data_IF_438161164686
#
_entry.id   IF_438161164686
#
_cell.length_a   1.000
_cell.length_b   1.000
_cell.length_c   1.000
_cell.angle_alpha   90.00
_cell.angle_beta   90.00
_cell.angle_gamma   90.00
#
_symmetry.space_group_name_H-M   'P 1'
#
loop_
_entity.id
_entity.type
_entity.pdbx_description
1 polymer ?
#
# COMPACT_ATOMS: atom_id res chain seq x y z
N UNK A 1 -11.14 -17.42 -14.66
CA UNK A 1 -10.09 -17.21 -13.97
C UNK A 1 -9.29 -16.31 -14.43
N UNK A 2 -9.77 -15.02 -14.14
CA UNK A 2 -8.37 -14.08 -14.39
C UNK A 2 -7.32 -13.62 -13.48
N UNK A 3 -6.42 -14.69 -13.63
CA UNK A 3 -4.49 -14.78 -13.05
C UNK A 3 -4.61 -12.98 -12.46
N UNK A 4 -4.17 -12.75 -11.67
CA UNK A 4 -3.74 -11.29 -10.82
C UNK A 4 -2.79 -10.73 -12.00
N UNK A 5 -2.54 -9.73 -12.76
CA UNK A 5 -1.11 -9.30 -12.94
C UNK A 5 0.09 -9.42 -12.28
N UNK A 6 0.32 -9.47 -10.81
CA UNK A 6 1.32 -9.79 -9.77
C UNK A 6 1.67 -11.59 -10.14
N UNK A 7 0.81 -12.24 -9.65
CA UNK A 7 1.14 -13.53 -10.02
C UNK A 7 1.93 -13.92 -11.71
N UNK A 8 1.42 -13.23 -12.93
CA UNK A 8 1.66 -13.20 -14.33
C UNK A 8 3.32 -12.59 -14.35
N UNK A 9 3.45 -11.38 -13.25
CA UNK A 9 5.17 -10.92 -13.37
C UNK A 9 5.62 -12.11 -12.28
N UNK A 10 5.27 -12.73 -11.72
CA UNK A 10 5.70 -14.01 -10.92
C UNK A 10 6.13 -15.29 -11.81
N UNK A 11 5.22 -15.43 -12.57
CA UNK A 11 5.39 -16.74 -13.59
C UNK A 11 6.61 -16.74 -14.45
N UNK A 12 6.31 -15.21 -14.99
CA UNK A 12 7.63 -14.73 -16.30
C UNK A 12 8.77 -14.95 -15.49
N UNK A 13 9.10 -14.35 -14.43
CA UNK A 13 10.47 -14.42 -13.80
C UNK A 13 10.93 -16.07 -13.50
N UNK A 14 10.07 -16.98 -13.15
CA UNK A 14 10.83 -18.50 -12.72
C UNK A 14 11.22 -18.97 -13.91
N UNK A 15 11.46 -18.69 -15.06
CA UNK A 15 12.13 -19.82 -15.85
C UNK A 15 13.52 -18.95 -16.14
N UNK A 16 13.81 -17.71 -16.07
CA UNK A 16 15.48 -17.06 -16.21
C UNK A 16 15.90 -17.09 -14.58
N UNK A 17 14.91 -17.28 -13.31
CA UNK A 17 15.36 -17.81 -12.18
C UNK A 17 16.05 -19.13 -12.21
N UNK A 18 15.16 -20.40 -12.76
CA UNK A 18 15.93 -22.22 -13.54
C UNK A 18 17.18 -21.74 -14.10
N UNK A 19 16.99 -21.03 -15.08
CA UNK A 19 18.51 -20.68 -16.16
C UNK A 19 19.36 -20.54 -14.85
N UNK A 20 19.04 -19.18 -14.41
CA UNK A 20 20.72 -18.75 -13.72
C UNK A 20 21.15 -19.63 -12.77
N UNK A 21 19.63 -21.09 -11.77
CA UNK A 21 19.83 -21.65 -10.79
C UNK A 21 21.43 -22.76 -11.46
N UNK A 22 20.87 -23.05 -13.01
CA UNK A 22 21.67 -24.28 -13.68
C UNK A 22 23.51 -23.59 -13.83
N UNK A 23 23.27 -22.42 -14.20
CA UNK A 23 24.68 -22.26 -14.28
C UNK A 23 25.61 -21.66 -12.99
N UNK A 24 25.00 -22.17 -12.01
CA UNK A 24 25.31 -21.66 -10.40
C UNK A 24 26.78 -22.93 -10.01
N UNK A 25 27.79 -22.91 -9.68
CA UNK A 25 28.44 -24.13 -9.19
C UNK A 25 27.29 -25.17 -8.10
N UNK A 26 27.79 -26.42 -8.36
CA UNK A 26 26.91 -27.34 -7.69
C UNK A 26 26.95 -27.75 -6.46
N UNK A 27 28.38 -27.60 -5.97
CA UNK A 27 28.57 -26.89 -4.62
C UNK A 27 28.49 -25.58 -3.50
N UNK A 28 27.25 -25.29 -3.76
CA UNK A 28 26.68 -23.88 -2.35
C UNK A 28 26.11 -24.06 -1.57
N UNK A 29 26.08 -23.07 -0.57
CA UNK A 29 24.99 -22.52 0.17
C UNK A 29 23.72 -21.95 -0.47
N UNK A 30 22.72 -22.00 -0.60
CA UNK A 30 21.32 -21.50 -0.84
C UNK A 30 20.56 -20.74 -0.03
N UNK A 31 20.13 -19.74 -0.02
CA UNK A 31 19.53 -19.18 0.60
C UNK A 31 18.29 -18.08 0.12
N UNK A 32 16.77 -19.10 0.38
CA UNK A 32 15.92 -18.76 -0.31
C UNK A 32 15.09 -17.72 1.06
N UNK A 33 14.94 -16.66 0.96
CA UNK A 33 13.82 -15.71 1.48
C UNK A 33 12.94 -14.86 0.99
N UNK A 34 11.88 -15.10 1.54
CA UNK A 34 10.44 -14.94 1.18
C UNK A 34 9.30 -13.85 2.11
N UNK A 35 8.82 -12.94 1.87
CA UNK A 35 7.65 -12.56 3.11
C UNK A 35 6.25 -13.55 2.97
N UNK A 36 6.20 -14.39 1.94
CA UNK A 36 5.04 -15.34 1.83
C UNK A 36 5.47 -16.59 1.62
N UNK A 37 4.91 -17.25 2.08
CA UNK A 37 5.13 -19.02 1.53
C UNK A 37 3.68 -20.04 0.36
N UNK A 38 3.40 -18.89 -0.38
CA UNK A 38 2.10 -19.41 -1.25
C UNK A 38 2.60 -20.13 -1.74
N UNK A 39 1.73 -22.00 -2.29
CA UNK A 39 2.41 -23.05 -2.77
C UNK A 39 3.09 -23.18 -4.00
N UNK A 40 2.91 -21.76 -4.76
CA UNK A 40 3.73 -21.65 -5.92
C UNK A 40 5.11 -21.23 -5.18
N UNK A 41 5.69 -20.34 -4.20
CA UNK A 41 7.02 -20.06 -3.52
C UNK A 41 7.65 -21.55 -2.88
N UNK A 42 6.55 -22.17 -2.49
CA UNK A 42 7.69 -23.61 -1.51
C UNK A 42 7.96 -24.76 -2.80
N UNK A 43 7.07 -24.22 -3.84
CA UNK A 43 7.49 -25.33 -5.06
C UNK A 43 8.97 -24.51 -5.54
N UNK A 44 8.74 -23.23 -6.11
CA UNK A 44 9.82 -22.77 -6.56
C UNK A 44 11.29 -22.98 -5.33
N UNK A 45 10.78 -22.77 -3.76
CA UNK A 45 12.08 -23.56 -3.23
C UNK A 45 12.34 -24.61 -3.16
N UNK A 46 11.56 -25.63 -3.48
CA UNK A 46 11.84 -27.43 -3.66
C UNK A 46 12.40 -28.04 -4.46
N UNK A 47 12.69 -26.69 -6.03
CA UNK A 47 13.25 -26.89 -6.54
C UNK A 47 14.85 -26.18 -6.75
N UNK A 48 14.90 -25.31 -6.12
CA UNK A 48 16.02 -24.70 -5.99
C UNK A 48 16.96 -25.21 -4.79
N UNK A 49 16.30 -25.57 -3.51
CA UNK A 49 16.82 -26.19 -2.36
C UNK A 49 17.22 -27.43 -2.27
N UNK A 50 18.47 -27.68 -1.39
CA UNK A 50 18.52 -29.37 -1.31
C UNK A 50 18.42 -29.52 -0.12
N UNK A 51 17.35 -30.30 0.76
CA UNK A 51 17.22 -30.79 2.07
C UNK A 51 17.38 -29.45 2.87
N UNK A 52 16.43 -28.51 2.77
CA UNK A 52 16.45 -27.01 3.37
C UNK A 52 15.77 -27.07 4.54
N UNK A 53 16.63 -26.36 5.62
CA UNK A 53 16.25 -25.92 6.74
C UNK A 53 14.78 -24.60 6.67
N UNK A 54 13.93 -24.88 6.77
CA UNK A 54 12.60 -24.06 6.78
C UNK A 54 12.70 -23.32 8.70
N UNK A 55 13.29 -21.83 8.44
CA UNK A 55 13.04 -20.98 9.34
C UNK A 55 11.67 -20.08 9.28
N UNK A 56 10.85 -20.11 9.83
CA UNK A 56 9.70 -19.52 9.83
C UNK A 56 9.56 -18.50 10.92
N UNK A 57 10.02 -17.49 10.42
CA UNK A 57 9.48 -16.17 11.54
C UNK A 57 8.00 -16.27 11.26
N UNK A 58 7.06 -16.81 12.20
CA UNK A 58 6.22 -16.54 11.90
C UNK A 58 5.30 -14.83 12.05
N UNK A 59 5.49 -14.35 11.07
CA UNK A 59 4.59 -12.81 10.30
C UNK A 59 4.12 -12.18 11.66
N UNK A 60 4.17 -11.70 12.72
CA UNK A 60 2.91 -10.86 13.32
C UNK A 60 2.06 -10.95 12.18
N UNK A 61 0.93 -11.63 12.51
CA UNK A 61 -0.15 -12.03 11.77
C UNK A 61 -1.09 -11.01 11.78
N UNK A 62 -0.82 -10.02 13.25
CA UNK A 62 -1.39 -8.93 13.27
C UNK A 62 -1.13 -7.80 12.18
N UNK A 63 -1.78 -7.35 11.39
CA UNK A 63 -1.54 -5.82 11.62
C UNK A 63 -0.90 -5.08 12.71
N UNK A 64 -0.13 -4.54 12.71
CA UNK A 64 0.75 -4.12 13.62
C UNK A 64 -0.36 -3.35 14.93
N UNK A 65 -0.17 -3.70 15.68
CA UNK A 65 -1.55 -3.03 17.15
C UNK A 65 -1.25 -1.59 16.92
N UNK A 66 -0.33 -0.85 16.27
CA UNK A 66 -0.17 0.35 15.82
C UNK A 66 -0.07 0.60 14.46
N UNK A 67 -1.16 -0.13 14.02
CA UNK A 67 -2.03 0.75 12.97
C UNK A 67 -3.80 0.58 12.80
N UNK A 68 -4.02 1.72 12.48
CA UNK A 68 -5.48 1.57 13.04
C UNK A 68 -6.05 1.92 11.35
N UNK A 69 -6.86 0.69 11.29
CA UNK A 69 -7.44 0.76 9.82
C UNK A 69 -8.79 0.65 9.65
N UNK A 70 -9.03 1.17 8.20
CA UNK A 70 -10.74 1.63 8.55
C UNK A 70 -10.70 1.61 6.99
N UNK A 71 -11.89 0.58 7.11
CA UNK A 71 -12.94 0.84 5.22
C UNK A 71 -13.58 1.89 5.05
N UNK A 72 -14.11 2.78 4.14
CA UNK A 72 -14.99 3.56 3.74
C UNK A 72 -15.76 2.72 2.10
N UNK A 73 -16.59 2.89 2.49
CA UNK A 73 -17.86 2.38 1.69
C UNK A 73 -17.69 3.70 0.37
N UNK A 74 -17.26 3.87 -0.32
CA UNK A 74 -17.40 4.47 -1.73
C UNK A 74 -18.93 5.13 -1.67
N UNK A 75 -18.87 6.30 -1.16
CA UNK A 75 -20.29 7.45 -1.32
C UNK A 75 -20.63 8.06 -2.94
N UNK A 76 -19.96 8.67 -3.25
CA UNK A 76 -19.68 9.51 -4.11
C UNK A 76 -19.53 8.76 -5.54
N UNK A 77 -20.35 9.49 -6.94
CA UNK A 77 -20.39 8.79 -8.09
C UNK A 77 -18.86 8.74 -8.26
N UNK A 78 -18.15 10.05 -8.09
CA UNK A 78 -16.66 9.95 -8.31
C UNK A 78 -15.91 9.64 -7.00
N UNK A 79 -15.37 8.32 -6.98
CA UNK A 79 -14.41 8.04 -5.96
C UNK A 79 -13.03 9.09 -5.92
N UNK A 80 -12.60 9.90 -6.17
CA UNK A 80 -11.63 11.36 -6.30
C UNK A 80 -12.30 11.82 -4.89
N UNK A 81 -13.58 12.06 -5.26
CA UNK A 81 -14.00 13.24 -3.96
C UNK A 81 -14.61 12.09 -2.72
N UNK A 82 -14.68 11.02 -2.50
CA UNK A 82 -14.07 10.28 -1.56
C UNK A 82 -12.80 10.06 -0.92
N UNK A 83 -11.81 9.96 -2.14
CA UNK A 83 -10.60 10.36 -1.41
C UNK A 83 -10.14 11.19 -0.96
N UNK A 84 -10.57 12.45 -1.77
CA UNK A 84 -10.22 13.64 -0.94
C UNK A 84 -11.03 13.77 0.70
N UNK A 85 -12.04 13.31 0.30
CA UNK A 85 -13.25 13.40 1.80
C UNK A 85 -12.11 12.64 3.01
N UNK A 86 -11.25 11.47 2.30
CA UNK A 86 -10.15 10.70 3.93
C UNK A 86 -9.24 11.76 4.05
N UNK A 87 -8.50 12.17 2.77
CA UNK A 87 -7.49 13.07 3.16
C UNK A 87 -7.61 14.18 3.75
N UNK A 88 -8.95 14.85 4.08
CA UNK A 88 -9.50 15.69 4.68
C UNK A 88 -9.29 15.75 6.06
N UNK A 89 -9.80 13.87 6.27
CA UNK A 89 -10.12 13.69 7.73
C UNK A 89 -9.44 13.86 9.20
N UNK A 90 -8.18 13.24 8.83
CA UNK A 90 -6.54 13.57 9.94
C UNK A 90 -5.44 14.91 9.16
N UNK A 91 -4.78 15.20 9.52
CA UNK A 91 -3.50 15.90 9.33
C UNK A 91 -2.89 14.67 9.37
N UNK A 92 -2.03 14.34 8.05
CA UNK A 92 -0.93 13.97 7.72
C UNK A 92 0.16 14.74 7.32
N UNK A 93 1.25 13.78 7.60
CA UNK A 93 3.05 14.40 7.57
C UNK A 93 3.45 13.77 6.01
N UNK A 94 2.92 12.33 5.79
CA UNK A 94 3.50 11.73 4.28
C UNK A 94 2.56 11.09 4.50
N UNK A 95 1.87 10.33 3.55
CA UNK A 95 0.98 9.68 2.77
C UNK A 95 1.13 8.72 1.27
N UNK A 96 0.93 7.53 1.81
CA UNK A 96 1.39 6.47 -0.14
C UNK A 96 0.05 6.61 -0.42
N UNK A 97 -0.44 6.49 -1.82
CA UNK A 97 -2.16 5.78 -2.39
C UNK A 97 -1.88 5.19 -3.16
N UNK A 98 -2.57 4.07 -3.32
CA UNK A 98 -2.38 2.51 -3.79
C UNK A 98 -3.43 2.75 -4.74
N UNK A 99 -3.63 2.75 -6.07
CA UNK A 99 -4.02 2.30 -6.88
C UNK A 99 -3.66 0.96 -7.78
N UNK A 100 -4.70 0.06 -8.37
CA UNK A 100 -4.81 -1.07 -8.76
C UNK A 100 -4.51 -0.89 -10.62
N UNK A 101 -4.74 0.04 -11.11
CA UNK A 101 -4.18 0.48 -12.35
C UNK A 101 -3.62 1.83 -12.49
N UNK A 102 -2.66 1.87 -13.82
CA UNK A 102 -1.67 3.07 -14.06
C UNK A 102 -2.80 4.30 -14.15
N UNK A 103 -3.68 4.02 -15.15
CA UNK A 103 -4.43 5.26 -15.19
C UNK A 103 -4.98 5.89 -14.26
N UNK A 104 -5.50 5.43 -13.35
CA UNK A 104 -6.15 5.59 -12.06
C UNK A 104 -4.90 6.01 -11.34
N UNK A 105 -3.51 6.23 -11.46
CA UNK A 105 -2.22 6.71 -10.87
C UNK A 105 -2.71 7.90 -11.04
N UNK A 106 -2.14 8.15 -12.29
CA UNK A 106 -2.56 9.57 -13.48
C UNK A 106 -3.28 10.11 -13.04
N UNK A 107 -4.63 9.83 -13.11
CA UNK A 107 -6.12 10.13 -12.54
C UNK A 107 -5.95 10.81 -10.95
N UNK A 108 -5.57 10.24 -10.47
CA UNK A 108 -5.52 11.07 -9.16
C UNK A 108 -4.44 11.77 -8.83
N UNK A 109 -3.01 11.74 -9.24
CA UNK A 109 -2.24 12.16 -9.35
C UNK A 109 -2.54 13.49 -9.52
N UNK A 110 -2.76 13.71 -11.08
CA UNK A 110 -3.48 14.63 -11.82
C UNK A 110 -4.97 15.72 -10.52
N UNK A 111 -5.68 14.85 -10.30
CA UNK A 111 -6.72 15.73 -9.28
C UNK A 111 -6.83 16.30 -7.83
N UNK A 112 -5.40 15.42 -7.25
CA UNK A 112 -4.14 15.78 -5.98
C UNK A 112 -3.78 16.82 -6.69
N UNK A 113 -3.06 17.35 -7.57
CA UNK A 113 -2.25 18.30 -7.70
C UNK A 113 -3.36 19.56 -7.88
N UNK A 114 -4.61 19.47 -8.58
CA UNK A 114 -5.58 20.26 -8.94
C UNK A 114 -6.42 20.79 -7.54
N UNK A 115 -5.83 20.31 -6.90
CA UNK A 115 -6.55 20.48 -5.30
C UNK A 115 -5.34 21.09 -4.80
N UNK A 116 -3.99 21.48 -5.16
CA UNK A 116 -3.52 21.80 -4.39
C UNK A 116 -2.57 21.21 -3.38
N UNK A 117 -2.39 19.93 -3.42
CA UNK A 117 -2.09 18.90 -2.80
C UNK A 117 -0.47 18.59 -3.57
N UNK A 118 0.44 18.60 -2.26
CA UNK A 118 2.32 18.48 -2.76
C UNK A 118 2.22 16.86 -2.96
N UNK A 119 2.62 16.42 -4.76
CA UNK A 119 2.13 14.72 -4.77
C UNK A 119 3.01 14.43 -6.01
N UNK A 120 3.60 13.39 -5.75
CA UNK A 120 4.16 12.94 -6.67
C UNK A 120 4.04 11.29 -7.26
N UNK A 121 4.00 10.76 -8.18
CA UNK A 121 2.96 9.67 -8.98
C UNK A 121 4.52 8.45 -9.13
N UNK A 122 3.83 7.05 -9.34
CA UNK A 122 5.13 6.57 -9.40
C UNK A 122 4.48 5.04 -9.82
N UNK A 123 5.03 4.70 -11.35
CA UNK A 123 3.93 3.34 -11.69
C UNK A 123 5.03 2.87 -13.22
N UNK A 124 4.24 1.71 -13.66
CA UNK A 124 5.36 0.84 -14.76
C UNK A 124 6.19 1.49 -16.32
N UNK A 125 5.36 2.24 -16.61
CA UNK A 125 5.53 3.24 -17.66
C UNK A 125 6.56 4.57 -17.25
N UNK A 126 6.10 5.00 -16.40
CA UNK A 126 7.45 5.82 -15.89
C UNK A 126 9.31 5.16 -16.88
N UNK A 127 10.20 6.50 -17.43
CA UNK A 127 11.45 6.01 -17.33
C UNK A 127 12.24 5.82 -16.20
N UNK A 128 13.41 5.58 -16.02
CA UNK A 128 14.13 5.51 -14.70
C UNK A 128 14.57 6.37 -14.04
N UNK A 129 14.74 7.88 -14.83
CA UNK A 129 15.05 9.41 -14.61
C UNK A 129 13.82 9.85 -13.58
N UNK A 130 12.61 10.01 -14.01
CA UNK A 130 11.21 9.81 -13.68
C UNK A 130 10.79 9.24 -12.78
N UNK A 131 11.31 8.20 -11.86
CA UNK A 131 11.38 6.99 -11.02
C UNK A 131 11.75 8.15 -10.19
N UNK A 132 13.28 8.45 -10.87
CA UNK A 132 14.05 8.67 -9.23
C UNK A 132 13.75 10.30 -8.91
N UNK A 133 13.71 10.94 -9.92
CA UNK A 133 13.21 12.22 -9.30
C UNK A 133 11.95 12.10 -8.82
N UNK A 134 10.62 11.36 -8.57
CA UNK A 134 10.19 11.35 -7.83
C UNK A 134 10.24 10.75 -6.59
N UNK A 135 10.58 9.72 -6.49
CA UNK A 135 11.44 9.13 -5.16
C UNK A 135 11.56 10.34 -4.33
N UNK A 136 12.90 10.81 -5.01
CA UNK A 136 13.98 12.26 -4.11
C UNK A 136 12.89 12.77 -3.90
N UNK A 137 11.87 13.81 -4.46
CA UNK A 137 10.77 14.27 -4.50
C UNK A 137 10.15 14.21 -2.93
N UNK A 138 9.48 12.90 -2.96
CA UNK A 138 9.12 12.34 -2.00
C UNK A 138 10.15 12.25 -0.73
N UNK A 139 11.25 11.70 -0.84
CA UNK A 139 11.95 11.58 -0.12
C UNK A 139 12.31 12.80 1.06
N UNK A 140 12.57 13.71 0.05
CA UNK A 140 13.23 14.93 0.53
C UNK A 140 12.32 16.14 1.33
N UNK A 141 10.86 15.55 1.34
CA UNK A 141 9.47 16.10 1.71
C UNK A 141 9.24 17.48 0.85
N UNK A 142 9.75 17.26 -0.47
CA UNK A 142 8.79 18.26 -0.95
C UNK A 142 7.87 17.99 -1.65
N UNK A 143 6.95 16.83 -2.15
CA UNK A 143 6.37 15.80 -1.78
C UNK A 143 5.44 15.18 -0.51
N UNK A 144 4.47 15.43 -0.45
CA UNK A 144 4.07 14.66 1.05
C UNK A 144 3.51 13.56 0.54
N UNK A 145 2.61 13.40 -0.67
CA UNK A 145 1.80 12.46 -1.19
C UNK A 145 2.80 11.52 -2.33
N UNK A 146 2.98 10.15 -2.00
CA UNK A 146 3.58 9.88 -3.18
C UNK A 146 2.07 8.51 -3.90
N UNK A 147 1.34 9.16 -5.17
CA UNK A 147 0.67 7.76 -5.45
C UNK A 147 1.10 6.66 -6.51
N UNK A 148 1.32 5.60 -6.09
CA UNK A 148 2.10 4.39 -6.84
C UNK A 148 0.69 3.29 -6.44
N UNK A 149 1.58 2.15 -7.79
CA UNK A 149 0.92 0.70 -8.18
C UNK A 149 1.76 0.00 -6.86
N UNK A 150 1.11 -1.12 -6.70
CA UNK A 150 2.22 -1.96 -5.45
C UNK A 150 3.68 -2.57 -6.23
N UNK A 151 3.09 -2.78 -7.46
CA UNK A 151 4.36 -3.27 -8.40
C UNK A 151 5.57 -1.67 -8.04
N UNK A 152 5.35 -0.86 -8.73
CA UNK A 152 6.40 0.32 -8.36
C UNK A 152 6.55 0.61 -7.38
N UNK A 153 5.53 0.20 -6.24
CA UNK A 153 5.99 0.32 -4.79
C UNK A 153 6.98 -0.56 -3.60
N UNK A 154 6.88 -1.48 -4.73
CA UNK A 154 8.24 -2.79 -4.07
C UNK A 154 9.65 -2.48 -4.61
N UNK A 155 10.34 -3.14 -3.49
CA UNK A 155 11.80 -2.88 -3.68
C UNK A 155 12.19 -1.73 -3.10
N UNK A 156 11.24 -0.61 -2.82
CA UNK A 156 11.73 0.67 -2.73
C UNK A 156 10.96 1.09 -1.01
N UNK A 157 12.40 1.63 -0.32
CA UNK A 157 12.55 2.05 1.09
C UNK A 157 11.60 2.62 1.29
N UNK A 158 10.60 3.19 0.95
CA UNK A 158 9.00 3.77 1.52
C UNK A 158 8.77 3.62 2.98
N UNK A 159 9.51 3.89 4.35
CA UNK A 159 8.78 3.65 5.37
C UNK A 159 8.39 4.30 6.91
N UNK A 160 7.46 4.93 7.62
CA UNK A 160 7.75 5.31 8.61
C UNK A 160 6.71 6.17 8.10
N UNK A 161 5.02 6.11 6.75
CA UNK A 161 4.50 7.07 6.56
C UNK A 161 3.57 7.48 7.80
N UNK A 162 2.92 8.50 7.46
CA UNK A 162 1.41 8.45 8.81
C UNK A 162 0.75 7.96 8.54
N UNK A 163 0.27 8.01 7.10
CA UNK A 163 -0.81 7.21 6.44
C UNK A 163 -0.83 6.59 4.98
N UNK A 164 -1.40 5.38 5.32
CA UNK A 164 -1.64 5.05 3.79
C UNK A 164 -3.00 5.05 3.37
N UNK A 165 -3.16 5.08 1.93
CA UNK A 165 -4.43 5.60 1.32
C UNK A 165 -4.93 4.12 0.44
N UNK A 166 -5.52 3.57 0.69
CA UNK A 166 -6.04 2.39 -0.46
C UNK A 166 -6.98 2.88 -1.59
N UNK A 167 -6.80 3.77 -2.63
CA UNK A 167 -7.73 4.19 -3.13
C UNK A 167 -8.45 2.59 -4.38
N UNK A 168 -7.72 1.57 -4.29
CA UNK A 168 -8.87 0.51 -4.68
C UNK A 168 -8.18 -0.48 -3.59
N UNK A 169 -9.46 -1.22 -3.40
CA UNK A 169 -9.23 -3.07 -2.75
C UNK A 169 -8.25 -3.68 -3.25
N UNK A 170 -7.02 -4.12 -2.89
CA UNK A 170 -6.28 -5.01 -3.51
C UNK A 170 -6.89 -6.09 -3.82
N UNK A 171 -6.40 -6.74 -5.13
CA UNK A 171 -6.47 -8.26 -5.79
C UNK A 171 -6.05 -9.20 -4.88
N UNK A 172 -5.01 -9.20 -3.88
CA UNK A 172 -4.40 -10.21 -3.03
C UNK A 172 -4.29 -9.72 -1.78
N UNK A 173 -5.03 -10.38 -1.17
CA UNK A 173 -5.06 -10.46 0.54
C UNK A 173 -3.97 -10.02 0.92
N UNK A 174 -2.86 -10.74 0.73
CA UNK A 174 -1.58 -9.96 1.28
C UNK A 174 -0.43 -8.77 0.97
N UNK A 175 -1.16 -8.37 -0.33
CA UNK A 175 -0.87 -6.85 -0.94
C UNK A 175 -1.45 -5.83 -0.23
N UNK A 176 -3.27 -6.07 0.81
CA UNK A 176 -3.14 -5.31 2.06
C UNK A 176 -2.34 -4.82 3.08
N UNK A 177 -1.70 -6.47 3.21
CA UNK A 177 -0.75 -6.39 4.63
C UNK A 177 1.18 -5.52 4.37
N UNK A 178 1.20 -5.84 2.69
CA UNK A 178 1.81 -5.14 2.23
C UNK A 178 1.83 -3.72 2.56
N UNK A 179 0.76 -2.93 1.87
CA UNK A 179 0.17 -1.79 1.45
C UNK A 179 0.48 -1.20 2.79
N UNK A 180 -0.32 -1.28 3.98
CA UNK A 180 -0.57 -0.67 5.19
C UNK A 180 0.61 -0.94 6.17
N UNK A 181 1.35 -1.96 5.77
CA UNK A 181 2.97 -1.77 6.73
C UNK A 181 4.14 -1.12 6.08
N UNK A 182 3.27 -0.07 5.02
CA UNK A 182 4.48 1.18 5.24
C UNK A 182 4.01 2.39 5.99
N UNK A 183 3.22 2.31 7.33
CA UNK A 183 3.02 2.68 8.35
C UNK A 183 3.09 1.88 9.27
N UNK A 184 2.89 2.49 10.54
CA UNK A 184 3.05 1.65 11.74
C UNK A 184 4.19 1.01 12.27
N UNK A 185 5.22 1.79 11.63
CA UNK A 185 6.42 0.87 12.29
C UNK A 185 7.40 1.62 13.49
N UNK A 186 8.41 0.74 13.74
CA UNK A 186 9.00 1.70 15.15
C UNK A 186 8.49 1.74 16.35
N UNK A 187 7.23 1.05 16.68
CA UNK A 187 6.53 1.66 17.36
C UNK A 187 5.85 2.83 17.71
N UNK A 188 5.79 3.91 16.11
CA UNK A 188 4.91 4.73 15.70
C UNK A 188 3.66 4.39 15.53
N UNK A 189 2.40 5.00 15.56
CA UNK A 189 0.90 4.98 15.55
C UNK A 189 0.99 5.59 13.92
N UNK A 190 0.40 4.54 13.18
CA UNK A 190 -0.25 4.79 12.01
C UNK A 190 -1.77 4.61 11.30
N UNK A 191 -2.08 5.64 10.19
CA UNK A 191 -3.78 4.87 9.76
C UNK A 191 -3.87 4.41 8.28
N UNK A 192 -4.30 3.82 7.87
CA UNK A 192 -4.82 3.11 6.87
C UNK A 192 -5.82 3.31 6.86
N UNK A 193 -6.45 4.04 5.13
CA UNK A 193 -7.92 4.06 4.97
C UNK A 193 -8.24 3.00 3.38
N UNK A 194 -8.97 2.36 3.47
CA UNK A 194 -9.24 1.85 2.19
C UNK A 194 -10.49 1.69 1.73
N UNK A 195 -10.80 2.63 0.62
CA UNK A 195 -12.14 2.74 -0.33
C UNK A 195 -12.57 1.84 -0.76
N UNK A 196 -13.18 1.54 -0.70
CA UNK A 196 -14.26 0.13 -1.25
C UNK A 196 -15.49 0.71 -1.80
N UNK A 197 -15.84 -0.59 -3.12
CA UNK A 197 -17.50 -0.35 -3.36
C UNK A 197 -17.90 -2.01 -3.27
N UNK A 198 -19.44 -2.35 -3.61
CA UNK A 198 -19.87 -3.19 -3.44
C UNK A 198 -19.04 -3.90 -3.79
N UNK A 199 -19.22 -4.57 -5.22
CA UNK A 199 -18.34 -5.68 -5.69
C UNK A 199 -16.93 -6.27 -5.09
N UNK A 200 -16.32 -4.94 -4.27
CA UNK A 200 -15.25 -5.58 -3.42
C UNK A 200 -15.26 -6.44 -1.87
N UNK A 201 -16.75 -6.29 -1.71
CA UNK A 201 -17.14 -7.41 -0.65
C UNK A 201 -15.93 -8.49 -0.78
N UNK A 202 -16.11 -9.58 -1.74
CA UNK A 202 -15.08 -10.03 -1.71
C UNK A 202 -13.78 -10.09 -1.04
N UNK A 203 -13.09 -9.19 -1.74
CA UNK A 203 -11.45 -9.47 -1.29
C UNK A 203 -11.81 -8.60 -0.31
N UNK A 204 -12.87 -7.73 0.52
CA UNK A 204 -12.60 -7.52 1.94
C UNK A 204 -12.83 -8.69 2.77
N UNK A 205 -13.91 -9.51 2.56
CA UNK A 205 -13.59 -10.93 3.37
C UNK A 205 -12.28 -11.34 3.38
N UNK A 206 -11.52 -11.55 2.09
CA UNK A 206 -10.42 -12.36 2.26
C UNK A 206 -9.79 -11.85 3.25
N UNK A 207 -9.33 -10.46 2.77
CA UNK A 207 -8.03 -9.62 3.80
C UNK A 207 -8.55 -9.85 5.44
N UNK A 208 -10.02 -9.81 5.60
CA UNK A 208 -10.26 -9.62 7.08
C UNK A 208 -9.99 -11.41 7.90
N UNK A 209 -9.71 -12.03 6.57
CA UNK A 209 -9.66 -13.53 6.90
C UNK A 209 -7.83 -13.49 7.31
N UNK A 210 -7.99 -12.99 6.29
CA UNK A 210 -6.20 -13.49 6.08
C UNK A 210 -5.58 -12.21 7.59
N UNK A 211 -5.60 -11.71 7.97
CA UNK A 211 -5.66 -10.47 9.10
C UNK A 211 -6.33 -10.95 10.33
N UNK A 212 -7.32 -11.94 10.69
CA UNK A 212 -7.89 -12.51 11.53
C UNK A 212 -8.92 -11.45 12.48
N UNK A 213 -8.65 -10.04 11.62
CA UNK A 213 -9.43 -8.93 12.65
C UNK A 213 -10.45 -8.34 11.47
N UNK A 214 -11.62 -8.56 12.23
CA UNK A 214 -12.28 -7.45 11.86
C UNK A 214 -12.28 -5.98 11.34
N UNK A 215 -12.46 -4.97 10.34
CA UNK A 215 -12.18 -3.85 10.18
C UNK A 215 -13.14 -2.49 10.14
N UNK A 216 -13.06 -2.01 10.89
CA UNK A 216 -14.03 -0.88 11.49
C UNK A 216 -14.24 -0.01 9.78
N UNK A 217 -15.68 0.18 9.71
CA UNK A 217 -16.41 0.75 8.94
C UNK A 217 -16.39 1.89 9.02
N UNK A 218 -16.12 3.06 8.38
CA UNK A 218 -16.36 4.31 8.49
C UNK A 218 -17.64 4.71 7.54
N UNK A 219 -18.37 5.36 8.11
CA UNK A 219 -19.62 6.11 7.42
C UNK A 219 -19.30 7.74 7.47
N UNK A 220 -20.17 8.67 6.40
CA UNK A 220 -19.99 9.72 6.97
C UNK A 220 -20.48 10.17 7.95
N UNK A 221 -21.81 10.11 8.98
CA UNK A 221 -21.58 10.54 10.39
C UNK A 221 -20.05 10.24 10.77
N UNK A 222 -19.38 9.12 10.81
CA UNK A 222 -18.03 9.18 11.53
C UNK A 222 -17.19 10.42 11.28
N UNK A 223 -17.06 10.91 9.60
CA UNK A 223 -16.12 11.49 9.04
C UNK A 223 -16.81 12.86 9.70
N UNK A 224 -17.90 13.36 9.44
CA UNK A 224 -18.34 14.81 9.99
C UNK A 224 -18.03 14.33 11.79
N UNK A 225 -18.46 13.44 12.61
CA UNK A 225 -17.62 13.64 13.55
C UNK A 225 -16.09 13.84 13.90
N UNK A 226 -15.80 13.15 13.43
CA UNK A 226 -14.21 13.83 13.62
C UNK A 226 -13.80 14.87 12.75
N UNK A 227 -14.51 15.47 11.75
CA UNK A 227 -14.11 16.73 11.47
C UNK A 227 -14.30 17.87 12.18
N UNK A 228 -15.79 17.63 12.88
CA UNK A 228 -15.74 18.49 14.05
C UNK A 228 -15.27 18.54 15.14
N UNK A 229 -14.55 17.37 15.57
CA UNK A 229 -13.62 17.04 16.94
C UNK A 229 -12.51 18.09 16.41
N UNK A 230 -12.07 17.99 15.37
CA UNK A 230 -10.74 18.69 14.79
C UNK A 230 -10.90 20.17 14.84
N UNK A 231 -11.94 20.72 14.41
CA UNK A 231 -12.61 22.42 14.77
C UNK A 231 -12.32 22.75 16.36
N UNK A 232 -12.84 22.05 17.28
CA UNK A 232 -13.20 22.18 18.52
C UNK A 232 -11.10 22.43 18.97
N UNK A 233 -10.49 21.59 18.37
CA UNK A 233 -8.87 21.71 19.32
C UNK A 233 -8.38 22.67 18.69
N UNK A 234 -8.49 23.60 17.87
CA UNK A 234 -7.43 24.90 16.38
C UNK A 234 -8.66 25.57 16.77
N UNK A 235 -8.51 26.24 17.98
CA UNK A 235 -8.99 27.73 18.23
C UNK A 235 -8.07 28.61 17.14
N UNK A 236 -9.14 29.51 16.21
CA UNK A 236 -8.70 30.55 14.97
C UNK A 236 -7.75 31.15 15.28
N UNK A 237 -6.49 31.17 15.06
CA UNK A 237 -5.47 31.96 15.16
C UNK A 237 -6.25 33.43 14.11
N UNK A 238 -6.38 34.36 15.33
CA UNK A 238 -6.92 35.87 15.15
C UNK A 238 -5.64 36.01 14.36
N UNK A 239 -5.46 36.37 12.78
CA UNK A 239 -4.84 37.32 12.41
C UNK A 239 -5.04 38.48 12.68
N UNK A 240 -4.50 39.06 13.79
CA UNK A 240 -5.04 40.64 14.22
C UNK A 240 -3.66 41.59 12.81
N UNK A 241 -4.79 42.30 11.77
CA UNK A 241 -4.48 42.39 11.17
C UNK A 241 -4.01 44.41 11.47
N UNK A 242 -3.88 45.06 11.97
CA UNK A 242 -2.70 46.35 12.07
C UNK A 242 -1.46 46.65 10.55
#
# INVERSE_FOLDING_TARGET
>A
PRSSAASDVYKRQIPDIMKINKLLPRIRQTLFFSATLSNEIRNIGKNLLINPKEIKITPYSSTSSNIDSYFFNAYNKNKLDDLKILLDIDLFKSAVIFCNKKNDINKVNTFLKKNNYKTVCLHGDMDQSSRTNSLEEFKNKTADILVASDVAARGIDIKDLSHVFNYDVPNNPEDYVHRIGRTGRAGKKGKAYTIFKEDDKKNILLIEKLIKKKIKKLSMTDINLRKQKQNIDYPKLKIDTD
#
